data_IF_732110486960
#
_entry.id   IF_732110486960
#
_cell.length_a   1.000
_cell.length_b   1.000
_cell.length_c   1.000
_cell.angle_alpha   90.00
_cell.angle_beta   90.00
_cell.angle_gamma   90.00
#
_symmetry.space_group_name_H-M   'P 1'
#
loop_
_entity.id
_entity.type
_entity.pdbx_description
1 polymer ?
#
# COMPACT_ATOMS: atom_id res chain seq x y z
N UNK A 1 -19.43 8.39 -3.52
CA UNK A 1 -18.68 6.64 -3.15
C UNK A 1 -17.69 6.70 -3.67
N UNK A 2 -16.99 7.37 -4.72
CA UNK A 2 -15.62 7.46 -4.77
C UNK A 2 -14.73 8.30 -3.75
N UNK A 3 -15.62 9.52 -3.10
CA UNK A 3 -14.39 9.64 -2.04
C UNK A 3 -14.19 9.32 -0.91
N UNK A 4 -14.95 8.02 -0.29
CA UNK A 4 -15.03 7.13 0.08
C UNK A 4 -14.31 5.60 0.19
N UNK A 5 -13.86 5.68 -1.26
CA UNK A 5 -13.36 4.63 -1.67
C UNK A 5 -14.08 3.70 -2.24
N UNK A 6 -15.42 3.41 -2.38
CA UNK A 6 -16.29 2.41 -2.75
C UNK A 6 -16.23 2.96 -4.24
N UNK A 7 -15.23 2.26 -4.36
CA UNK A 7 -15.03 2.52 -6.62
C UNK A 7 -15.75 1.87 -7.01
N UNK A 8 -16.24 0.28 -7.06
CA UNK A 8 -17.22 -0.08 -7.84
C UNK A 8 -18.66 0.40 -7.57
N UNK A 9 -19.02 0.51 -6.77
CA UNK A 9 -20.42 1.35 -6.32
C UNK A 9 -20.34 3.20 -7.24
N UNK A 10 -19.57 3.79 -7.07
CA UNK A 10 -18.70 4.48 -7.75
C UNK A 10 -19.09 4.77 -9.49
N UNK A 11 -18.15 3.62 -9.90
CA UNK A 11 -18.31 3.57 -11.22
C UNK A 11 -20.08 2.83 -11.94
N UNK A 12 -20.46 2.35 -11.03
CA UNK A 12 -21.78 1.94 -11.67
C UNK A 12 -22.69 3.22 -11.61
N UNK A 13 -22.43 4.11 -10.22
CA UNK A 13 -23.18 5.38 -10.44
C UNK A 13 -22.70 6.29 -11.53
N UNK A 14 -22.00 6.37 -11.98
CA UNK A 14 -21.10 6.73 -13.68
C UNK A 14 -22.02 6.15 -14.67
N UNK A 15 -21.88 5.12 -14.65
CA UNK A 15 -22.30 4.04 -15.78
C UNK A 15 -23.93 4.70 -15.98
N UNK A 16 -24.86 4.55 -14.51
CA UNK A 16 -25.95 5.16 -14.83
C UNK A 16 -26.46 6.53 -14.85
N UNK A 17 -25.68 7.46 -14.19
CA UNK A 17 -25.18 8.48 -15.31
C UNK A 17 -25.25 9.27 -16.57
N UNK A 18 -24.13 8.44 -16.66
CA UNK A 18 -23.84 8.31 -18.54
C UNK A 18 -24.93 7.79 -19.46
N UNK A 19 -25.89 7.08 -18.75
CA UNK A 19 -26.92 6.35 -19.99
C UNK A 19 -28.19 7.48 -19.68
N UNK A 20 -28.31 8.39 -18.53
CA UNK A 20 -29.79 9.02 -18.66
C UNK A 20 -29.26 10.41 -18.93
N UNK A 21 -27.83 10.96 -18.95
CA UNK A 21 -27.63 12.38 -19.63
C UNK A 21 -27.75 12.45 -20.74
N UNK A 22 -28.14 13.48 -21.41
CA UNK A 22 -28.69 14.59 -22.56
C UNK A 22 -27.90 15.64 -23.00
N UNK A 23 -26.73 15.57 -21.81
CA UNK A 23 -25.92 16.85 -21.79
C UNK A 23 -24.33 16.34 -22.32
N UNK A 24 -23.99 16.31 -24.13
CA UNK A 24 -23.00 15.82 -24.50
C UNK A 24 -21.49 16.20 -23.75
N UNK A 25 -21.38 17.26 -23.26
CA UNK A 25 -20.35 18.25 -22.10
C UNK A 25 -20.55 16.85 -20.89
N UNK A 26 -20.99 16.86 -19.98
CA UNK A 26 -21.29 16.41 -18.96
C UNK A 26 -21.39 14.57 -19.25
N UNK A 27 -21.85 14.45 -20.25
CA UNK A 27 -21.70 12.76 -20.61
C UNK A 27 -19.97 12.46 -20.83
N UNK A 28 -19.47 13.51 -21.46
CA UNK A 28 -18.36 13.00 -21.85
C UNK A 28 -17.31 12.92 -20.27
N UNK A 29 -17.68 14.25 -19.62
CA UNK A 29 -16.50 14.45 -18.54
C UNK A 29 -17.09 13.21 -17.47
N UNK A 30 -18.64 12.77 -16.98
CA UNK A 30 -18.73 11.29 -17.08
C UNK A 30 -17.69 10.05 -16.87
N UNK A 31 -17.78 9.98 -18.54
CA UNK A 31 -16.88 9.21 -18.58
C UNK A 31 -15.81 9.09 -18.18
N UNK A 32 -15.05 10.27 -18.41
CA UNK A 32 -13.15 10.54 -18.29
C UNK A 32 -13.38 10.26 -16.80
N UNK A 33 -14.71 10.34 -15.57
CA UNK A 33 -14.42 10.02 -14.19
C UNK A 33 -14.03 8.86 -13.72
N UNK A 34 -15.51 7.95 -14.79
CA UNK A 34 -15.94 6.92 -14.92
C UNK A 34 -14.44 5.66 -15.08
N UNK A 35 -13.76 6.21 -16.24
CA UNK A 35 -12.21 5.77 -16.65
C UNK A 35 -11.12 6.21 -15.45
N UNK A 36 -10.72 7.59 -14.64
CA UNK A 36 -10.27 7.51 -13.76
C UNK A 36 -11.05 6.52 -12.36
N UNK A 37 -11.75 6.65 -12.25
CA UNK A 37 -12.45 5.78 -11.09
C UNK A 37 -12.17 4.13 -11.44
N UNK A 38 -11.92 3.70 -12.61
CA UNK A 38 -11.73 2.28 -12.81
C UNK A 38 -9.75 2.09 -12.47
N UNK A 39 -9.33 3.08 -12.79
CA UNK A 39 -7.53 3.21 -12.75
C UNK A 39 -7.26 3.11 -11.40
N UNK A 40 -7.65 4.26 -10.51
CA UNK A 40 -7.61 3.79 -8.88
C UNK A 40 -8.08 3.11 -8.53
N UNK A 41 -9.08 1.92 -9.18
CA UNK A 41 -9.80 1.09 -8.42
C UNK A 41 -8.56 -0.16 -8.43
N UNK A 42 -8.21 -0.34 -9.62
CA UNK A 42 -7.39 -1.29 -9.89
C UNK A 42 -6.35 -1.23 -9.05
N UNK A 43 -5.46 0.11 -9.03
CA UNK A 43 -4.07 0.78 -7.99
C UNK A 43 -4.95 0.43 -6.63
N UNK A 44 -6.07 0.70 -6.00
CA UNK A 44 -6.67 0.17 -4.80
C UNK A 44 -6.65 -1.72 -4.34
N UNK A 45 -6.29 -2.39 -5.33
CA UNK A 45 -6.14 -3.96 -5.90
C UNK A 45 -4.62 -4.19 -5.87
N UNK A 46 -3.37 -3.34 -5.51
CA UNK A 46 -2.42 -3.45 -6.00
C UNK A 46 -2.09 -4.20 -7.59
N UNK A 47 -2.91 -3.09 -8.40
CA UNK A 47 -2.78 -4.27 -9.92
C UNK A 47 -1.42 -3.05 -10.07
N UNK A 48 -0.32 -2.68 -10.12
CA UNK A 48 0.21 -1.58 -10.88
C UNK A 48 0.71 -1.48 -12.13
N UNK A 49 0.81 -3.04 -12.47
CA UNK A 49 1.23 -2.60 -14.08
C UNK A 49 -0.35 -2.92 -14.75
N UNK A 50 -0.96 -2.53 -14.42
CA UNK A 50 -2.05 -2.22 -15.21
C UNK A 50 -2.68 -0.76 -15.12
N UNK A 51 -2.47 -0.31 -13.58
CA UNK A 51 -2.63 1.00 -13.51
C UNK A 51 -1.93 2.06 -14.34
N UNK A 52 -0.92 2.22 -14.49
CA UNK A 52 -0.18 3.08 -15.56
C UNK A 52 -0.80 3.41 -16.73
N UNK A 53 -1.40 2.27 -17.28
CA UNK A 53 -1.58 2.64 -18.98
C UNK A 53 -3.01 3.58 -18.54
N UNK A 54 -3.89 2.63 -17.67
CA UNK A 54 -5.57 3.53 -17.71
C UNK A 54 -5.28 4.65 -16.98
N UNK A 55 -4.54 4.98 -15.96
CA UNK A 55 -3.72 6.38 -15.37
C UNK A 55 -3.94 7.27 -16.26
N UNK A 56 -3.06 7.04 -16.94
CA UNK A 56 -2.41 7.86 -18.35
C UNK A 56 -3.30 7.99 -19.03
N UNK A 57 -4.09 6.71 -19.49
CA UNK A 57 -4.94 7.56 -20.36
C UNK A 57 -6.26 8.69 -20.00
N UNK A 58 -6.89 8.23 -18.98
CA UNK A 58 -7.94 8.73 -18.47
C UNK A 58 -7.46 10.76 -17.82
N UNK A 59 -6.10 10.75 -17.33
CA UNK A 59 -5.21 11.92 -16.89
C UNK A 59 -5.20 12.55 -18.89
N UNK A 60 -5.18 12.25 -19.80
CA UNK A 60 -4.67 12.66 -20.91
C UNK A 60 -6.19 12.98 -21.47
N UNK A 61 -7.28 12.44 -21.35
CA UNK A 61 -8.51 12.89 -21.24
C UNK A 61 -9.07 13.97 -20.52
N UNK A 62 -8.89 13.58 -19.37
CA UNK A 62 -9.25 15.34 -18.10
C UNK A 62 -8.45 16.12 -18.49
N UNK A 63 -7.19 15.73 -18.69
CA UNK A 63 -6.00 17.28 -19.45
C UNK A 63 -6.65 18.11 -20.29
N UNK A 64 -7.07 17.13 -22.33
CA UNK A 64 -8.00 18.04 -22.92
C UNK A 64 -9.17 18.65 -22.64
N UNK A 65 -10.01 17.91 -21.51
CA UNK A 65 -11.21 18.23 -21.05
C UNK A 65 -11.27 19.54 -20.37
N UNK A 66 -10.31 19.45 -19.99
CA UNK A 66 -9.82 20.78 -18.71
C UNK A 66 -9.59 22.23 -19.42
N UNK A 67 -8.82 22.13 -20.72
CA UNK A 67 -8.52 22.71 -21.83
C UNK A 67 -9.36 23.17 -22.31
N UNK A 68 -10.57 22.49 -23.30
CA UNK A 68 -11.56 23.05 -23.72
C UNK A 68 -12.55 23.63 -22.70
N UNK A 69 -12.77 23.39 -22.19
CA UNK A 69 -13.75 23.56 -20.79
C UNK A 69 -13.46 24.93 -20.22
N UNK A 70 -12.05 25.16 -20.27
CA UNK A 70 -12.12 26.24 -18.91
C UNK A 70 -12.56 25.87 -17.41
N UNK A 71 -12.46 24.93 -17.24
CA UNK A 71 -13.30 24.05 -15.76
C UNK A 71 -12.07 24.14 -15.01
N UNK A 72 -11.81 24.84 -14.37
CA UNK A 72 -11.22 25.38 -12.59
C UNK A 72 -11.49 24.02 -12.06
N UNK A 73 -12.01 23.11 -11.73
CA UNK A 73 -12.24 22.13 -10.96
C UNK A 73 -11.45 20.74 -11.74
N UNK A 74 -12.19 20.54 -13.26
CA UNK A 74 -11.28 19.75 -13.70
C UNK A 74 -9.51 20.35 -14.16
N UNK A 75 -9.45 21.62 -14.06
CA UNK A 75 -7.61 21.74 -13.82
C UNK A 75 -7.01 21.32 -12.95
N UNK A 76 -7.99 21.91 -11.50
CA UNK A 76 -7.43 21.13 -9.92
C UNK A 76 -7.24 19.28 -9.96
N UNK A 77 -8.16 18.70 -10.63
CA UNK A 77 -8.37 17.27 -10.65
C UNK A 77 -7.20 16.60 -11.35
N UNK A 78 -6.73 17.33 -12.49
CA UNK A 78 -6.07 16.86 -13.36
C UNK A 78 -4.71 17.19 -13.14
N UNK A 79 -4.39 18.08 -12.52
CA UNK A 79 -2.58 18.39 -11.11
C UNK A 79 -2.85 17.12 -10.33
N UNK A 80 -4.09 16.60 -9.36
CA UNK A 80 -3.99 15.75 -8.42
C UNK A 80 -3.65 14.35 -8.68
N UNK A 81 -4.20 13.99 -10.29
CA UNK A 81 -3.74 12.96 -11.24
C UNK A 81 -2.65 12.79 -11.99
N UNK A 82 -2.00 14.14 -11.92
CA UNK A 82 -0.87 13.80 -12.30
C UNK A 82 0.39 13.75 -11.43
N UNK A 83 0.49 14.46 -9.89
CA UNK A 83 1.36 13.58 -9.28
C UNK A 83 0.87 12.40 -9.21
N UNK A 84 -0.26 11.70 -8.64
CA UNK A 84 -0.26 10.29 -8.71
C UNK A 84 0.73 9.70 -9.91
N UNK A 85 0.12 10.15 -10.90
CA UNK A 85 1.26 9.38 -11.94
C UNK A 85 2.66 9.43 -12.06
N UNK A 86 2.78 10.55 -11.73
CA UNK A 86 4.63 10.80 -11.34
C UNK A 86 5.34 9.80 -10.17
N UNK A 87 4.53 9.71 -9.03
CA UNK A 87 4.74 8.45 -8.18
C UNK A 87 4.65 6.99 -9.01
N UNK A 88 3.26 6.91 -9.64
CA UNK A 88 3.52 5.89 -10.27
C UNK A 88 4.82 5.51 -11.28
N UNK A 89 5.33 6.51 -12.01
CA UNK A 89 6.47 6.12 -12.98
C UNK A 89 8.06 6.10 -11.76
N UNK A 90 7.87 6.81 -10.78
CA UNK A 90 9.05 6.75 -10.13
C UNK A 90 8.87 5.34 -9.31
N UNK A 91 7.69 4.36 -8.92
CA UNK A 91 7.37 3.58 -8.37
C UNK A 91 7.90 2.31 -9.46
N UNK A 92 7.51 2.74 -10.41
CA UNK A 92 8.04 1.48 -11.57
C UNK A 92 9.22 1.47 -11.96
N UNK A 93 10.07 2.78 -12.14
CA UNK A 93 10.98 2.53 -12.33
C UNK A 93 12.12 1.72 -11.42
N UNK A 94 11.78 2.35 -9.92
CA UNK A 94 12.42 2.08 -8.66
C UNK A 94 12.52 0.07 -8.45
N UNK A 95 11.11 -0.22 -9.08
CA UNK A 95 10.57 -1.65 -8.60
C UNK A 95 10.60 -2.57 -9.88
N UNK A 96 12.04 -2.11 -10.66
CA UNK A 96 11.87 -2.70 -12.08
C UNK A 96 10.56 -3.50 -12.58
N UNK A 97 9.88 -2.63 -13.08
CA UNK A 97 8.86 -2.79 -13.68
C UNK A 97 7.76 -3.55 -12.69
N UNK A 98 8.01 -3.29 -11.46
CA UNK A 98 7.13 -3.96 -10.13
C UNK A 98 7.33 -5.61 -10.10
N UNK A 99 8.83 -5.42 -10.76
CA UNK A 99 9.08 -7.04 -10.56
C UNK A 99 9.64 -6.99 -8.86
N UNK A 100 10.48 -6.01 -8.14
CA UNK A 100 11.24 -6.04 -7.15
C UNK A 100 10.84 -5.16 -5.89
N UNK A 101 10.67 -5.83 -4.94
CA UNK A 101 10.18 -5.02 -3.74
C UNK A 101 11.26 -3.56 -3.53
N UNK A 102 10.89 -2.63 -3.40
CA UNK A 102 11.28 -1.03 -3.31
C UNK A 102 10.47 -0.59 -2.33
N UNK A 103 10.66 0.35 -1.95
CA UNK A 103 10.27 1.88 -0.68
C UNK A 103 8.84 2.03 -0.91
N UNK A 104 8.61 2.12 -2.45
CA UNK A 104 7.22 2.93 -2.78
C UNK A 104 5.93 1.59 -2.66
N UNK A 105 6.41 0.53 -2.69
CA UNK A 105 5.62 -0.94 -2.10
C UNK A 105 5.04 0.06 -0.61
N UNK A 106 6.13 -0.01 0.56
CA UNK A 106 5.61 0.72 1.69
C UNK A 106 4.66 1.29 1.91
N UNK A 107 5.07 2.54 1.07
CA UNK A 107 4.08 4.38 0.64
C UNK A 107 3.14 3.78 0.26
N UNK A 108 2.86 2.52 -0.68
CA UNK A 108 1.77 2.54 -1.46
C UNK A 108 0.44 1.61 -0.18
N UNK A 109 1.15 0.53 0.17
CA UNK A 109 0.62 -0.33 1.52
C UNK A 109 0.65 0.92 2.43
N UNK A 110 1.22 1.38 3.22
CA UNK A 110 0.67 2.24 4.19
C UNK A 110 -0.80 3.50 3.37
N UNK A 111 -0.28 3.86 1.90
CA UNK A 111 -1.62 4.77 1.71
C UNK A 111 -2.95 3.95 1.23
N UNK A 112 -2.58 2.65 1.19
CA UNK A 112 -4.03 1.71 1.04
C UNK A 112 -4.76 1.39 2.50
N UNK A 113 -3.68 1.30 3.73
CA UNK A 113 -4.19 1.30 4.47
C UNK A 113 -5.06 1.92 4.92
N UNK A 114 -4.81 3.13 4.65
CA UNK A 114 -5.51 3.98 5.18
C UNK A 114 -6.94 4.49 4.53
N UNK A 115 -6.42 4.23 3.60
CA UNK A 115 -8.11 4.16 2.83
C UNK A 115 -9.06 3.14 3.33
N UNK A 116 -8.62 1.86 3.74
CA UNK A 116 -9.43 1.12 4.56
C UNK A 116 -9.68 1.69 5.66
N UNK A 117 -8.69 2.17 6.65
CA UNK A 117 -9.72 2.81 7.99
C UNK A 117 -10.82 4.48 7.35
N UNK A 118 -10.73 5.11 6.53
CA UNK A 118 -11.40 5.55 6.45
C UNK A 118 -13.07 4.91 6.10
N UNK A 119 -13.12 3.69 5.26
CA UNK A 119 -14.14 3.04 4.94
C UNK A 119 -14.47 1.96 6.46
N UNK A 120 -13.78 2.33 7.40
CA UNK A 120 -14.09 1.36 8.67
C UNK A 120 -13.81 -0.15 8.99
N UNK A 121 -12.82 -0.49 7.87
CA UNK A 121 -12.12 -1.84 7.35
C UNK A 121 -10.91 -1.92 8.34
N UNK A 122 -11.26 -1.99 9.29
CA UNK A 122 -9.81 -1.90 10.41
C UNK A 122 -8.83 -3.36 10.62
N UNK A 123 -9.71 -4.19 10.45
CA UNK A 123 -9.06 -5.37 10.00
C UNK A 123 -8.81 -5.63 8.85
N UNK A 124 -8.77 -4.89 7.88
CA UNK A 124 -8.06 -5.23 6.25
C UNK A 124 -7.26 -3.98 6.60
N UNK A 125 -7.42 -2.66 7.22
CA UNK A 125 -6.35 -2.17 7.61
C UNK A 125 -4.64 -2.66 8.16
N UNK A 126 -5.07 -3.32 9.14
CA UNK A 126 -4.16 -3.53 10.25
C UNK A 126 -3.64 -4.80 9.60
N UNK A 127 -4.31 -5.72 8.57
CA UNK A 127 -3.16 -6.85 7.63
C UNK A 127 -2.45 -6.19 6.69
N UNK A 128 -2.86 -4.75 6.37
CA UNK A 128 -1.60 -4.15 5.37
C UNK A 128 -0.76 -3.53 6.24
N UNK A 129 -0.76 -3.12 8.05
CA UNK A 129 0.09 -2.29 8.13
C UNK A 129 0.95 -3.39 8.68
N UNK A 130 0.35 -4.31 8.72
CA UNK A 130 1.54 -5.83 9.18
C UNK A 130 2.21 -6.21 8.20
N UNK A 131 1.83 -6.41 7.20
CA UNK A 131 2.64 -6.48 5.35
C UNK A 131 3.72 -5.44 5.53
N UNK A 132 3.57 -4.32 6.07
CA UNK A 132 4.33 -3.44 5.50
C UNK A 132 5.76 -3.60 6.75
N UNK A 133 5.19 -3.92 7.60
CA UNK A 133 6.58 -4.48 9.00
C UNK A 133 7.11 -5.37 8.23
N UNK A 134 6.49 -6.39 8.14
CA UNK A 134 7.58 -7.34 7.29
C UNK A 134 8.40 -7.03 5.72
N UNK A 135 7.72 -6.19 5.21
CA UNK A 135 8.53 -5.79 3.91
C UNK A 135 9.18 -4.77 4.46
N UNK A 136 9.00 -3.72 5.28
CA UNK A 136 10.08 -3.26 6.05
C UNK A 136 11.61 -3.87 6.27
N UNK A 137 11.14 -4.45 6.70
CA UNK A 137 12.38 -5.49 7.39
C UNK A 137 12.86 -5.87 5.97
N UNK A 138 12.38 -6.79 5.64
CA UNK A 138 13.35 -7.58 4.12
C UNK A 138 13.74 -6.53 3.21
N UNK A 139 13.31 -5.41 2.89
CA UNK A 139 13.85 -4.01 2.42
C UNK A 139 15.05 -3.85 3.20
N UNK A 140 15.12 -3.54 4.40
CA UNK A 140 16.24 -3.00 5.37
C UNK A 140 17.44 -4.67 5.18
N UNK A 141 17.23 -5.46 5.25
CA UNK A 141 17.99 -6.70 5.03
C UNK A 141 18.28 -6.79 3.82
N UNK A 142 17.53 -6.84 2.55
CA UNK A 142 18.13 -6.53 1.18
C UNK A 142 19.13 -5.49 1.18
N UNK A 143 18.55 -4.09 1.32
CA UNK A 143 19.59 -2.58 1.24
C UNK A 143 21.15 -2.84 1.64
N UNK A 144 20.78 -3.02 2.93
CA UNK A 144 22.32 -3.08 4.04
C UNK A 144 22.99 -4.11 3.89
N UNK A 145 22.32 -5.12 3.49
CA UNK A 145 23.30 -6.28 4.26
C UNK A 145 22.86 -7.54 2.73
N UNK A 146 21.91 -6.87 1.76
CA UNK A 146 22.19 -7.99 0.50
C UNK A 146 21.37 -9.15 0.67
N UNK A 147 20.86 -9.68 1.73
CA UNK A 147 20.33 -10.79 2.53
C UNK A 147 19.03 -10.83 1.47
N UNK A 148 18.17 -11.86 1.16
CA UNK A 148 16.69 -12.09 0.72
C UNK A 148 16.27 -13.27 2.07
N UNK A 149 15.68 -12.17 2.49
CA UNK A 149 14.39 -12.98 3.37
C UNK A 149 13.85 -14.20 3.14
N UNK A 150 13.58 -14.37 1.71
CA UNK A 150 12.88 -15.99 1.51
C UNK A 150 14.23 -16.71 0.88
N UNK A 151 15.06 -16.47 0.47
CA UNK A 151 16.26 -17.23 -0.23
C UNK A 151 17.67 -16.89 0.46
N UNK A 152 17.16 -16.50 1.87
CA UNK A 152 18.61 -16.46 3.03
C UNK A 152 19.56 -17.80 2.79
N UNK A 153 21.10 -17.61 2.69
CA UNK A 153 21.96 -18.44 2.51
C UNK A 153 22.03 -19.12 4.08
N UNK A 154 22.80 -20.29 4.68
CA UNK A 154 23.24 -20.31 6.38
C UNK A 154 24.35 -19.32 6.42
N UNK A 155 25.45 -19.34 5.17
CA UNK A 155 26.31 -18.24 5.96
C UNK A 155 25.87 -16.58 5.74
N UNK A 156 24.70 -16.45 5.59
CA UNK A 156 24.03 -14.75 5.01
C UNK A 156 23.64 -14.52 7.07
N UNK A 157 23.64 -16.05 7.87
CA UNK A 157 23.12 -16.20 9.13
C UNK A 157 24.43 -16.02 10.20
N UNK A 158 24.60 -14.98 10.81
CA UNK A 158 25.43 -15.06 11.92
C UNK A 158 25.93 -16.24 12.75
N UNK A 159 27.41 -16.72 13.36
CA UNK A 159 27.70 -18.08 13.92
C UNK A 159 26.25 -18.12 15.02
N UNK A 160 26.10 -16.72 15.80
CA UNK A 160 25.66 -17.34 17.18
C UNK A 160 24.14 -17.82 17.28
N UNK A 161 23.06 -17.39 16.13
CA UNK A 161 21.97 -17.45 15.76
C UNK A 161 21.29 -18.74 14.39
N UNK A 162 22.97 -19.05 14.02
CA UNK A 162 22.68 -20.07 12.71
C UNK A 162 22.53 -21.43 12.99
N UNK A 163 22.99 -22.23 13.87
CA UNK A 163 21.93 -24.05 14.12
C UNK A 163 19.84 -23.18 14.74
N UNK A 164 19.90 -22.39 15.50
CA UNK A 164 18.71 -22.01 15.93
C UNK A 164 17.58 -21.79 14.28
N UNK A 165 18.45 -20.59 13.23
CA UNK A 165 17.70 -20.54 12.55
C UNK A 165 17.45 -21.04 11.52
N UNK A 166 18.66 -22.27 11.20
CA UNK A 166 18.72 -23.44 10.46
C UNK A 166 17.86 -24.40 10.62
N UNK A 167 18.01 -24.50 11.83
CA UNK A 167 16.66 -25.48 12.50
C UNK A 167 15.06 -24.95 12.17
N UNK A 168 14.74 -23.63 12.31
CA UNK A 168 13.56 -23.23 12.73
C UNK A 168 12.58 -23.23 10.75
N UNK A 169 13.88 -22.75 9.84
CA UNK A 169 13.30 -21.92 8.71
C UNK A 169 13.94 -22.40 7.61
N UNK A 170 14.78 -23.58 7.65
CA UNK A 170 14.50 -24.16 6.39
C UNK A 170 13.67 -24.89 5.99
N UNK A 171 14.31 -24.21 4.64
CA UNK A 171 13.25 -24.78 3.26
C UNK A 171 13.97 -25.83 2.40
N UNK A 172 13.79 -26.77 2.88
CA UNK A 172 14.67 -28.49 1.73
C UNK A 172 14.65 -28.41 0.25
N UNK A 173 13.14 -28.22 0.04
CA UNK A 173 13.18 -27.96 -1.29
C UNK A 173 13.98 -26.86 -2.18
N UNK A 174 14.55 -25.74 -1.01
CA UNK A 174 15.10 -24.49 -1.99
C UNK A 174 16.99 -24.66 -1.68
N UNK A 175 17.27 -25.80 -0.46
CA UNK A 175 18.07 -25.48 0.34
C UNK A 175 18.15 -24.08 0.72
N UNK A 176 17.29 -23.61 0.90
CA UNK A 176 17.41 -22.06 1.80
C UNK A 176 16.76 -21.80 2.98
N UNK A 177 16.53 -21.11 3.66
CA UNK A 177 16.15 -20.37 4.81
C UNK A 177 14.77 -19.37 4.12
N UNK A 178 13.97 -19.43 4.43
CA UNK A 178 12.62 -18.95 4.22
C UNK A 178 12.31 -18.18 5.64
N UNK A 179 13.03 -16.59 6.44
CA UNK A 179 12.84 -16.13 7.54
C UNK A 179 11.24 -15.67 6.97
N UNK A 180 10.53 -15.60 8.85
CA UNK A 180 9.15 -14.67 8.89
C UNK A 180 9.60 -13.64 9.36
N UNK A 181 8.54 -12.42 9.49
CA UNK A 181 8.83 -10.99 9.86
C UNK A 181 9.77 -10.68 11.32
N UNK A 182 9.56 -11.43 12.41
CA UNK A 182 10.14 -11.73 13.74
C UNK A 182 11.26 -12.29 13.61
N UNK A 183 12.10 -13.10 12.87
CA UNK A 183 13.22 -13.82 11.94
C UNK A 183 14.17 -12.67 11.62
N UNK A 184 13.18 -11.91 10.61
CA UNK A 184 13.88 -10.70 9.62
C UNK A 184 14.48 -9.80 10.73
N UNK A 185 14.04 -9.28 12.07
CA UNK A 185 14.26 -8.09 12.59
C UNK A 185 14.89 -8.91 13.94
N UNK A 186 15.00 -10.22 14.33
CA UNK A 186 15.93 -10.37 15.04
C UNK A 186 17.43 -10.54 14.35
N UNK A 187 17.06 -11.32 12.72
CA UNK A 187 18.43 -11.33 12.36
C UNK A 187 19.39 -9.61 12.28
N UNK A 188 18.35 -8.69 11.42
CA UNK A 188 18.75 -7.44 11.41
C UNK A 188 19.57 -6.88 12.97
N UNK A 189 18.93 -6.95 14.29
CA UNK A 189 19.25 -7.03 15.55
C UNK A 189 21.00 -7.59 15.97
N UNK A 190 20.80 -8.66 15.36
CA UNK A 190 22.44 -10.05 15.30
C UNK A 190 23.30 -9.07 14.71
N UNK A 191 22.69 -8.73 13.33
CA UNK A 191 23.90 -8.19 12.45
C UNK A 191 24.13 -6.29 13.40
N UNK A 192 23.45 -6.07 14.18
CA UNK A 192 23.96 -4.66 14.78
C UNK A 192 22.90 -3.72 14.95
N UNK A 193 21.85 -3.61 13.34
CA UNK A 193 20.87 -2.90 13.07
C UNK A 193 20.00 -2.07 13.69
N UNK A 194 20.22 -0.83 13.77
CA UNK A 194 19.36 -0.11 14.93
C UNK A 194 17.62 -0.17 14.28
N UNK A 195 17.23 -0.59 13.02
CA UNK A 195 16.09 -0.88 12.83
C UNK A 195 15.34 -2.07 13.97
N UNK A 196 16.59 -3.47 13.60
CA UNK A 196 16.08 -4.64 14.42
C UNK A 196 16.33 -4.18 16.09
N UNK A 197 17.21 -3.07 16.26
CA UNK A 197 17.42 -2.87 18.04
C UNK A 197 16.01 -2.43 18.04
N UNK A 198 15.48 -1.11 17.75
CA UNK A 198 14.12 -0.39 17.86
C UNK A 198 13.10 -1.30 17.87
N UNK A 199 12.88 -2.24 16.95
CA UNK A 199 12.04 -3.82 17.10
C UNK A 199 12.02 -4.46 17.93
N UNK A 200 13.44 -5.56 18.42
CA UNK A 200 13.42 -5.85 19.84
C UNK A 200 12.66 -4.89 20.94
N UNK A 201 13.05 -3.65 21.13
CA UNK A 201 12.92 -2.33 22.09
C UNK A 201 11.40 -2.70 22.29
N UNK A 202 10.82 -2.97 20.99
CA UNK A 202 8.89 -2.90 21.01
C UNK A 202 8.42 -4.13 21.13
N UNK A 203 9.49 -5.25 20.90
CA UNK A 203 8.44 -6.52 20.09
C UNK A 203 7.24 -6.56 21.15
N UNK A 204 7.29 -6.60 22.89
CA UNK A 204 6.25 -6.62 23.35
C UNK A 204 5.00 -6.39 23.40
N UNK A 205 4.93 -4.87 22.93
CA UNK A 205 4.50 -3.93 22.63
C UNK A 205 3.78 -4.17 21.08
N UNK A 206 3.73 -4.48 20.48
CA UNK A 206 3.76 -5.23 18.51
C UNK A 206 3.32 -6.03 18.99
N UNK A 207 3.85 -7.49 20.01
CA UNK A 207 3.11 -8.63 19.64
C UNK A 207 1.17 -8.49 20.66
N UNK A 208 1.40 -7.47 21.51
CA UNK A 208 0.01 -7.39 21.81
C UNK A 208 -1.03 -6.64 20.88
N UNK A 209 -0.44 -6.15 19.89
CA UNK A 209 -0.94 -5.27 18.90
C UNK A 209 -1.36 -6.68 17.89
N UNK A 210 -0.48 -7.30 17.14
CA UNK A 210 -0.50 -8.35 16.79
C UNK A 210 -1.77 -9.57 17.22
N UNK A 211 -1.45 -9.82 18.71
CA UNK A 211 -2.42 -10.62 19.62
C UNK A 211 -3.81 -9.89 18.73
N UNK A 212 -4.27 -8.64 19.22
CA UNK A 212 -5.53 -8.30 18.63
C UNK A 212 -6.23 -8.68 17.42
N UNK A 213 -4.49 -8.54 16.68
CA UNK A 213 -5.11 -9.49 14.83
C UNK A 213 -5.41 -10.70 15.16
N UNK A 214 -4.65 -11.51 15.74
CA UNK A 214 -4.71 -13.39 15.45
C UNK A 214 -6.36 -13.86 16.46
N UNK A 215 -6.33 -12.36 17.50
CA UNK A 215 -7.66 -12.93 18.04
C UNK A 215 -8.96 -12.38 16.83
N UNK A 216 -8.80 -11.84 15.84
CA UNK A 216 -9.74 -11.23 14.69
C UNK A 216 -10.66 -12.57 13.95
N UNK A 217 -11.80 -12.26 13.94
CA UNK A 217 -12.62 -13.31 13.22
C UNK A 217 -11.81 -13.57 11.53
N UNK A 218 -11.13 -12.31 10.68
CA UNK A 218 -10.47 -12.48 9.64
C UNK A 218 -8.88 -13.23 9.67
N UNK A 219 -8.52 -13.86 11.28
CA UNK A 219 -7.92 -14.48 11.22
C UNK A 219 -7.85 -15.53 12.03
N UNK A 220 -7.61 -15.75 13.41
CA UNK A 220 -7.83 -17.13 13.73
C UNK A 220 -8.46 -17.20 14.94
N UNK A 221 -9.10 -15.54 15.45
CA UNK A 221 -10.16 -15.86 16.60
C UNK A 221 -11.90 -15.32 16.26
N UNK A 222 -12.59 -14.46 17.36
CA UNK A 222 -13.95 -14.63 16.62
C UNK A 222 -14.29 -12.81 17.04
N UNK A 223 -13.24 -11.88 17.37
CA UNK A 223 -13.59 -10.64 17.42
C UNK A 223 -13.00 -10.13 16.38
N UNK A 224 -13.69 -8.74 15.99
CA UNK A 224 -13.20 -7.17 15.51
C UNK A 224 -11.93 -6.78 15.72
N UNK A 225 -11.08 -5.93 14.85
CA UNK A 225 -9.52 -5.09 15.25
C UNK A 225 -10.97 -3.50 15.43
N UNK A 226 -10.79 -3.06 16.29
CA UNK A 226 -10.38 -1.90 16.90
C UNK A 226 -9.74 -0.76 16.05
N UNK A 227 -10.81 0.20 15.95
CA UNK A 227 -9.77 1.51 15.74
C UNK A 227 -8.22 2.08 16.28
N UNK A 228 -8.52 2.21 17.46
CA UNK A 228 -7.39 1.95 18.42
C UNK A 228 -6.35 1.26 18.29
N UNK A 229 -6.27 -0.24 17.90
CA UNK A 229 -5.25 -1.20 17.40
C UNK A 229 -4.71 -0.76 15.87
N UNK A 230 -5.75 0.03 15.10
CA UNK A 230 -4.97 0.25 13.44
C UNK A 230 -4.13 1.48 13.87
N UNK A 231 -4.78 2.40 14.36
CA UNK A 231 -3.88 3.83 14.66
C UNK A 231 -2.55 3.80 15.48
N UNK A 232 -2.48 2.76 16.45
CA UNK A 232 -1.40 2.66 17.22
C UNK A 232 -0.45 1.63 15.96
N UNK A 233 -0.69 0.80 15.32
CA UNK A 233 0.01 0.33 14.25
C UNK A 233 0.36 1.44 12.94
N UNK A 234 -0.45 2.11 13.11
CA UNK A 234 -0.13 2.58 11.47
C UNK A 234 0.86 4.01 12.25
N UNK A 235 0.61 4.25 13.43
CA UNK A 235 2.17 5.75 14.26
C UNK A 235 3.37 4.72 14.01
N UNK A 236 3.25 3.58 14.68
CA UNK A 236 4.51 2.61 15.25
C UNK A 236 4.89 2.23 13.64
N UNK A 237 4.55 1.94 12.43
CA UNK A 237 4.94 1.72 11.18
C UNK A 237 5.76 2.85 10.48
N UNK A 238 4.81 3.99 10.51
CA UNK A 238 5.20 5.33 10.16
C UNK A 238 6.50 5.68 10.58
N UNK A 239 6.63 5.55 12.21
CA UNK A 239 8.20 5.78 12.96
C UNK A 239 9.03 4.63 12.62
N UNK A 240 8.89 3.93 12.39
CA UNK A 240 10.15 2.52 11.65
C UNK A 240 10.00 2.54 10.83
N UNK A 241 9.44 3.16 9.68
CA UNK A 241 9.79 3.79 8.12
C UNK A 241 10.26 5.04 7.99
N UNK A 242 10.76 5.59 9.15
CA UNK A 242 11.20 7.07 9.26
C UNK A 242 10.15 7.84 7.77
N UNK A 243 8.79 6.86 7.49
CA UNK A 243 7.99 7.75 6.65
C UNK A 243 6.91 9.31 7.00
N UNK A 244 7.24 10.29 6.24
CA UNK A 244 6.26 11.53 6.36
C UNK A 244 4.98 11.24 6.15
N UNK A 245 4.32 11.18 6.69
CA UNK A 245 2.80 11.12 6.34
C UNK A 245 2.22 11.99 4.93
N UNK A 246 3.06 13.10 4.82
CA UNK A 246 2.41 14.03 3.39
C UNK A 246 3.48 13.08 2.21
N UNK A 247 4.05 12.59 2.29
CA UNK A 247 4.91 11.85 1.05
C UNK A 247 3.88 10.66 0.64
N UNK A 248 2.73 10.08 1.27
CA UNK A 248 2.29 9.30 0.93
C UNK A 248 1.30 9.55 -0.66
N UNK A 249 0.82 8.58 -1.38
CA UNK A 249 -0.01 9.08 -2.24
C UNK A 249 -1.14 9.02 -2.11
N UNK A 250 -1.63 10.07 -2.33
CA UNK A 250 -3.59 10.71 -1.81
C UNK A 250 -4.35 10.17 -3.39
N UNK A 251 -5.38 10.17 -3.33
CA UNK A 251 -6.10 9.55 -4.16
C UNK A 251 -6.93 11.18 -4.16
N UNK A 252 -7.21 11.81 -5.23
CA UNK A 252 -7.95 12.71 -5.59
C UNK A 252 -9.34 12.38 -5.10
N UNK A 253 -10.00 13.89 -4.82
CA UNK A 253 -11.49 14.14 -4.37
C UNK A 253 -12.12 14.45 -5.78
N UNK A 254 -13.12 13.39 -6.14
CA UNK A 254 -14.06 14.20 -7.38
C UNK A 254 -15.20 15.22 -7.18
N UNK A 255 -15.52 15.91 -8.14
CA UNK A 255 -16.19 17.05 -7.87
C UNK A 255 -17.60 16.51 -7.78
N UNK A 256 -18.55 16.81 -6.37
CA UNK A 256 -19.45 16.40 -6.36
C UNK A 256 -20.16 17.66 -7.19
N UNK A 257 -20.91 17.24 -7.75
CA UNK A 257 -22.27 17.89 -8.16
C UNK A 257 -23.09 18.93 -7.29
N UNK A 258 -22.77 19.87 -7.46
CA UNK A 258 -23.26 21.66 -6.48
C UNK A 258 -24.94 21.14 -7.29
N UNK A 259 -25.87 20.63 -6.15
CA UNK A 259 -27.05 20.49 -6.17
C UNK A 259 -27.86 21.96 -6.98
#
# INVERSE_FOLDING_TARGET
>A
MFNRFQFEAAIDSFSTAISRTQKPGLKRYLEILQELAKAYWAWDKFKHKEVSPLLGKGFSELENYAAISNDAEAHSLAGLVKNNLTFLEAFKQESGNFKEACHYHLLDLLANAKRRDVEGKHDDGVARLYRGFELLAQLRLKSAYNIEASKAGENDIPETIRDDFCRKYSDLSLRKLKLPSQACYRLLNELGDELGKRYLGQEKHLEGLLSARNSSILAHGFSPVGQDTFCQLWQMLLEFSDTDQAKLPTFPQFPIPKT
#
